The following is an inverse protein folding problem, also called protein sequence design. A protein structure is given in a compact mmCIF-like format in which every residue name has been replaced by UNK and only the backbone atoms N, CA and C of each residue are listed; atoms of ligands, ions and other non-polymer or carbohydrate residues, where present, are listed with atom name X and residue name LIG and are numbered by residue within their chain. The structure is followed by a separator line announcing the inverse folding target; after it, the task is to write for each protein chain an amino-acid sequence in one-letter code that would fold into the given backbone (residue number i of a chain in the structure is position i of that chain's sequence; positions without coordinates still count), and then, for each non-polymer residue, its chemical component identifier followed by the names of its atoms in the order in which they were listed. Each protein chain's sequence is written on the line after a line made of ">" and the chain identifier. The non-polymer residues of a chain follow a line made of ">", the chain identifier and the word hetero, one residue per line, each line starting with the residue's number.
data_IF_625679871395
#
_entry.id   IF_625679871395
#
_cell.length_a   1.000
_cell.length_b   1.000
_cell.length_c   1.000
_cell.angle_alpha   90.00
_cell.angle_beta   90.00
_cell.angle_gamma   90.00
#
_symmetry.space_group_name_H-M   'P 1'
#
loop_
_entity.id
_entity.type
_entity.pdbx_description
1 polymer ?
#
# COMPACT_ATOMS: atom_id res chain seq x y z
N UNK A 1 -9.31 7.14 23.45
CA UNK A 1 -9.18 7.44 21.92
C UNK A 1 -8.97 6.02 21.33
N UNK A 2 -9.74 5.71 20.81
CA UNK A 2 -10.35 4.43 19.66
C UNK A 2 -8.64 3.54 19.12
N UNK A 3 -8.21 2.72 19.46
CA UNK A 3 -6.52 1.96 19.35
C UNK A 3 -6.74 1.01 18.08
N UNK A 4 -6.28 0.54 16.91
CA UNK A 4 -6.63 0.02 15.58
C UNK A 4 -6.58 -1.32 16.58
N UNK A 5 -7.39 -2.45 16.21
CA UNK A 5 -7.14 -3.71 16.97
C UNK A 5 -7.50 -3.56 18.67
N UNK A 6 -7.37 -2.47 18.99
CA UNK A 6 -7.40 -2.42 20.65
C UNK A 6 -5.71 -2.24 21.08
N UNK A 7 -5.12 -2.23 20.14
CA UNK A 7 -3.28 -2.26 20.38
C UNK A 7 -2.56 -1.42 19.77
N UNK A 8 -2.68 -0.80 18.54
CA UNK A 8 -2.01 0.32 18.07
C UNK A 8 -2.68 1.67 18.03
N UNK A 9 -1.82 2.97 18.42
CA UNK A 9 -2.29 4.27 18.27
C UNK A 9 -2.43 4.64 16.92
N UNK A 10 -2.85 5.68 16.58
CA UNK A 10 -2.60 6.61 15.47
C UNK A 10 -2.25 8.00 15.59
N UNK A 11 -2.26 8.26 16.71
CA UNK A 11 -1.60 9.95 17.37
C UNK A 11 -0.27 9.81 17.33
N UNK A 12 0.50 8.71 17.38
CA UNK A 12 1.71 8.77 17.07
C UNK A 12 2.63 8.65 16.05
N UNK A 13 1.66 8.60 15.14
CA UNK A 13 2.00 8.16 13.12
C UNK A 13 2.19 9.34 12.83
N UNK A 14 3.53 9.88 12.24
CA UNK A 14 4.02 11.01 11.17
C UNK A 14 4.07 11.03 9.78
N UNK A 15 3.44 11.40 9.00
CA UNK A 15 4.02 11.39 7.29
C UNK A 15 4.48 12.34 7.02
N UNK A 16 6.13 11.74 6.91
CA UNK A 16 7.05 12.44 6.25
C UNK A 16 6.93 12.87 5.07
N UNK A 17 5.96 12.64 3.90
CA UNK A 17 6.22 13.06 2.64
C UNK A 17 4.88 13.83 2.27
N UNK A 18 4.79 15.20 2.69
CA UNK A 18 4.18 16.01 2.62
C UNK A 18 3.25 15.96 1.03
N UNK A 19 3.65 15.40 0.31
CA UNK A 19 2.87 15.08 -1.27
C UNK A 19 1.50 14.12 -0.83
N UNK A 20 1.88 13.24 0.19
CA UNK A 20 0.37 12.24 0.06
C UNK A 20 -0.16 12.39 1.25
N UNK A 21 0.29 13.50 2.57
CA UNK A 21 0.03 13.73 3.60
C UNK A 21 -1.73 13.49 3.54
N UNK A 22 -2.24 14.66 2.61
CA UNK A 22 -3.99 14.79 2.32
C UNK A 22 -4.85 13.66 1.90
N UNK A 23 -3.63 12.61 1.72
CA UNK A 23 -4.10 10.93 0.53
C UNK A 23 -4.13 10.41 1.63
N UNK A 24 -3.65 10.15 3.02
CA UNK A 24 -3.36 9.07 3.41
C UNK A 24 -3.84 9.34 4.51
N UNK A 25 -5.23 8.57 5.37
CA UNK A 25 -6.09 9.14 6.56
C UNK A 25 -5.79 8.14 7.88
N UNK A 26 -5.47 8.75 8.76
CA UNK A 26 -5.22 7.75 10.18
C UNK A 26 -6.18 8.30 10.81
N UNK A 27 -7.20 8.75 10.52
CA UNK A 27 -8.39 8.90 11.92
C UNK A 27 -8.80 7.63 12.56
N UNK A 28 -8.42 7.58 13.89
CA UNK A 28 -8.41 6.21 14.77
C UNK A 28 -9.90 5.58 14.43
N UNK A 29 -9.49 4.56 13.98
CA UNK A 29 -10.62 3.82 14.20
C UNK A 29 -10.37 1.72 14.73
N UNK A 30 -11.17 1.16 15.49
CA UNK A 30 -11.00 0.20 15.87
C UNK A 30 -10.76 -1.15 15.50
N UNK A 31 -11.42 -1.23 14.27
CA UNK A 31 -11.37 -2.27 12.75
C UNK A 31 -12.14 -1.57 11.59
N UNK A 32 -10.83 -2.04 10.87
CA UNK A 32 -10.94 -1.61 9.20
C UNK A 32 -12.24 -2.10 8.45
N UNK A 33 -13.67 -1.33 8.60
CA UNK A 33 -14.79 -1.71 8.14
C UNK A 33 -15.64 -0.74 8.01
N UNK A 34 -15.87 -0.27 6.98
CA UNK A 34 -16.55 1.26 6.34
C UNK A 34 -17.91 0.67 5.71
N UNK A 35 -18.09 -0.43 5.60
CA UNK A 35 -19.44 -0.91 4.36
C UNK A 35 -19.59 -0.39 3.07
N UNK A 36 -18.49 0.30 2.55
CA UNK A 36 -18.62 0.59 1.08
C UNK A 36 -19.31 2.09 0.73
N UNK A 37 -19.11 2.86 2.36
CA UNK A 37 -19.88 3.68 2.39
C UNK A 37 -19.37 4.63 1.08
N UNK A 38 -17.78 4.89 0.73
CA UNK A 38 -17.50 6.05 0.34
C UNK A 38 -17.13 5.24 -1.17
N UNK A 39 -17.65 4.39 -2.04
CA UNK A 39 -17.25 3.85 -2.84
C UNK A 39 -17.82 4.43 -4.21
N UNK A 40 -18.91 5.29 -3.65
CA UNK A 40 -19.78 6.12 -4.61
C UNK A 40 -19.47 7.09 -5.14
N UNK A 41 -18.84 7.63 -4.34
CA UNK A 41 -18.32 9.08 -4.69
C UNK A 41 -16.85 9.06 -4.96
N UNK A 42 -16.31 9.86 -6.08
CA UNK A 42 -14.58 10.39 -7.19
C UNK A 42 -13.97 10.72 -5.75
N UNK A 43 -12.74 10.42 -5.70
CA UNK A 43 -11.52 11.03 -4.27
C UNK A 43 -12.31 10.50 -3.16
N UNK A 44 -13.58 9.69 -2.67
CA UNK A 44 -13.72 9.39 -1.00
C UNK A 44 -13.16 8.30 -0.76
N UNK A 45 -12.34 7.39 -1.46
CA UNK A 45 -10.95 6.65 -0.63
C UNK A 45 -10.51 7.31 0.05
N UNK A 46 -9.97 8.46 -0.08
CA UNK A 46 -8.86 9.20 0.84
C UNK A 46 -9.41 9.39 2.16
N UNK A 47 -10.68 9.63 2.10
CA UNK A 47 -11.52 9.73 3.76
C UNK A 47 -11.39 7.91 4.30
N UNK A 48 -10.88 6.65 4.15
CA UNK A 48 -10.78 5.88 4.19
C UNK A 48 -9.46 5.90 5.09
N UNK A 49 -9.68 5.34 6.07
CA UNK A 49 -8.32 5.03 6.76
C UNK A 49 -7.41 3.99 6.03
N UNK A 50 -6.28 4.30 6.32
CA UNK A 50 -5.14 3.63 5.53
C UNK A 50 -4.91 2.08 5.69
N UNK A 51 -5.38 1.51 6.55
CA UNK A 51 -4.96 -0.11 7.06
C UNK A 51 -6.80 -0.27 6.41
N UNK A 52 -7.96 0.21 6.14
CA UNK A 52 -8.39 -0.28 5.48
C UNK A 52 -8.46 -0.29 4.19
N UNK A 53 -7.94 0.52 3.66
CA UNK A 53 -7.83 0.68 1.69
C UNK A 53 -6.56 -0.18 1.53
N UNK A 54 -5.59 -0.67 2.45
CA UNK A 54 -4.43 -2.38 2.06
C UNK A 54 -5.63 -3.15 2.34
N UNK A 55 -6.16 -3.54 3.52
CA UNK A 55 -7.07 -4.82 3.59
C UNK A 55 -8.69 -4.63 1.99
N UNK A 56 -8.83 -3.96 1.81
CA UNK A 56 -9.63 -3.83 0.25
C UNK A 56 -8.59 -4.01 -0.88
N UNK A 57 -7.45 -3.45 -0.82
CA UNK A 57 -6.21 -3.98 -1.85
C UNK A 57 -6.07 -5.75 -2.06
N UNK A 58 -5.94 -5.81 -0.56
CA UNK A 58 -5.35 -7.44 -0.58
C UNK A 58 -6.93 -8.47 -0.82
N UNK A 59 -8.01 -8.00 -0.31
CA UNK A 59 -9.12 -8.64 -0.88
C UNK A 59 -9.33 -8.77 -2.39
N UNK A 60 -8.17 -7.78 -3.89
CA UNK A 60 -8.61 -8.07 -5.29
C UNK A 60 -7.72 -9.27 -5.71
N UNK A 61 -7.00 -9.69 -4.54
CA UNK A 61 -5.97 -10.82 -5.18
C UNK A 61 -6.45 -12.21 -5.23
N UNK A 62 -5.94 -12.73 -6.06
CA UNK A 62 -6.76 -14.14 -6.04
C UNK A 62 -6.76 -15.09 -4.62
N UNK A 63 -8.04 -15.95 -4.32
CA UNK A 63 -7.95 -16.65 -3.29
C UNK A 63 -8.61 -16.33 -2.26
N UNK A 64 -8.34 -14.25 -2.38
CA UNK A 64 -9.33 -13.73 -0.83
C UNK A 64 -9.81 -12.71 -1.55
N UNK A 65 -10.74 -12.68 -2.29
CA UNK A 65 -11.83 -12.41 -3.06
C UNK A 65 -13.05 -12.45 -2.26
N UNK A 66 -13.57 -11.17 -1.91
CA UNK A 66 -14.47 -10.69 -0.96
C UNK A 66 -14.09 -11.17 0.62
N UNK A 67 -13.21 -11.59 1.06
CA UNK A 67 -12.80 -12.36 1.93
C UNK A 67 -12.42 -11.68 3.55
N UNK A 68 -13.29 -10.55 3.28
CA UNK A 68 -12.84 -9.00 3.99
C UNK A 68 -12.08 -9.77 5.58
N UNK A 69 -13.13 -10.66 6.18
CA UNK A 69 -12.67 -10.88 7.77
C UNK A 69 -11.46 -11.30 7.17
N UNK A 70 -10.97 -12.39 7.02
CA UNK A 70 -9.78 -13.25 6.71
C UNK A 70 -8.90 -12.35 6.77
N UNK A 71 -8.75 -11.29 5.65
CA UNK A 71 -7.89 -10.28 5.42
C UNK A 71 -7.53 -9.84 6.26
N UNK A 72 -8.73 -8.99 7.37
CA UNK A 72 -8.55 -8.21 8.64
C UNK A 72 -7.63 -9.66 9.21
N UNK A 73 -8.28 -10.03 9.81
CA UNK A 73 -7.07 -11.48 10.89
C UNK A 73 -6.11 -11.18 10.14
N UNK A 74 -5.60 -11.51 9.06
CA UNK A 74 -4.37 -11.51 7.85
C UNK A 74 -3.37 -10.09 8.20
N UNK A 75 -4.15 -9.23 8.44
CA UNK A 75 -3.17 -7.64 8.36
C UNK A 75 -3.08 -7.39 9.89
N UNK A 76 -4.00 -8.18 10.81
CA UNK A 76 -3.75 -7.92 12.49
C UNK A 76 -2.47 -8.58 12.58
N UNK A 77 -2.25 -9.93 12.06
CA UNK A 77 -1.37 -10.39 12.89
C UNK A 77 -0.21 -10.28 11.91
N UNK A 78 0.21 -9.96 10.94
CA UNK A 78 1.01 -9.14 10.00
C UNK A 78 1.86 -8.41 10.49
N UNK A 79 0.65 -7.12 11.83
CA UNK A 79 1.06 -6.01 12.18
C UNK A 79 1.37 -6.57 13.96
N UNK A 80 1.25 -7.43 13.98
CA UNK A 80 1.41 -7.96 15.50
C UNK A 80 3.02 -8.51 15.19
N UNK A 81 3.60 -9.44 14.25
CA UNK A 81 4.68 -9.67 13.20
C UNK A 81 5.60 -8.60 12.99
N UNK A 82 5.27 -7.50 12.58
CA UNK A 82 5.91 -6.18 12.25
C UNK A 82 6.32 -5.62 14.13
N UNK A 83 5.54 -5.56 14.44
CA UNK A 83 5.74 -4.87 15.64
C UNK A 83 7.50 -5.78 16.35
N UNK A 84 6.92 -6.78 16.59
CA UNK A 84 7.87 -7.69 17.31
C UNK A 84 9.24 -7.89 16.64
N UNK A 85 9.22 -7.71 15.15
CA UNK A 85 11.04 -7.57 14.35
C UNK A 85 11.01 -6.23 14.28
N UNK A 86 10.46 -5.41 14.59
CA UNK A 86 10.72 -3.60 14.40
C UNK A 86 11.16 -3.05 15.53
N UNK A 87 9.71 -3.38 16.59
CA UNK A 87 9.49 -2.06 18.07
C UNK A 87 8.67 -1.79 17.61
N UNK A 88 8.70 -0.80 16.37
CA UNK A 88 7.92 0.00 15.95
C UNK A 88 6.43 -0.61 15.53
N UNK A 89 5.77 1.24 15.88
CA UNK A 89 4.11 1.11 15.73
C UNK A 89 4.11 0.58 14.43
N UNK A 90 3.29 -0.44 13.95
CA UNK A 90 2.90 -1.02 12.59
C UNK A 90 2.85 -0.16 11.48
N UNK A 91 1.85 0.61 12.15
CA UNK A 91 1.27 1.75 11.47
C UNK A 91 1.55 2.87 10.94
N UNK A 92 3.28 3.01 11.53
CA UNK A 92 4.13 4.05 10.84
C UNK A 92 5.19 3.57 9.88
N UNK A 93 5.39 1.92 10.22
CA UNK A 93 5.92 0.94 9.29
C UNK A 93 5.25 1.03 7.97
N UNK A 94 4.15 1.00 7.73
CA UNK A 94 3.04 0.93 6.82
C UNK A 94 3.11 2.25 5.99
N UNK A 95 2.77 2.87 7.13
CA UNK A 95 3.33 4.69 5.96
C UNK A 95 4.65 4.99 5.55
N UNK A 96 5.52 4.66 6.00
CA UNK A 96 6.75 4.76 5.33
C UNK A 96 7.17 4.02 4.61
N UNK A 97 6.61 2.85 4.29
CA UNK A 97 6.40 1.52 3.18
C UNK A 97 5.20 2.46 2.11
N UNK A 98 4.11 2.98 2.02
CA UNK A 98 3.58 4.00 1.01
C UNK A 98 4.66 4.57 0.92
N UNK A 99 5.14 5.68 1.43
CA UNK A 99 5.94 6.78 0.92
C UNK A 99 6.99 6.31 -0.28
N UNK A 100 7.38 5.01 0.57
CA UNK A 100 8.75 4.65 -0.16
C UNK A 100 8.45 4.16 -1.54
N UNK A 101 7.05 2.88 -1.33
CA UNK A 101 6.73 2.12 -2.52
C UNK A 101 6.07 3.19 -3.94
N UNK A 102 5.49 4.20 -3.39
CA UNK A 102 4.64 5.22 -4.18
C UNK A 102 5.76 5.95 -5.11
N UNK A 103 5.80 5.09 -7.08
CA UNK A 103 6.36 5.59 -7.82
C UNK A 103 5.93 7.63 -8.41
N UNK A 104 6.96 8.30 -8.12
CA UNK A 104 6.99 9.57 -8.36
C UNK A 104 6.23 9.62 -9.94
N UNK A 105 6.95 9.40 -11.18
CA UNK A 105 7.01 9.28 -12.24
C UNK A 105 6.05 8.04 -13.19
N UNK A 106 5.38 8.40 -13.76
CA UNK A 106 5.18 7.22 -14.83
C UNK A 106 4.96 7.35 -15.97
N UNK A 107 4.87 6.76 -17.36
CA UNK A 107 4.81 6.50 -18.61
C UNK A 107 3.08 6.41 -18.90
N UNK A 108 3.09 7.73 -19.31
CA UNK A 108 1.84 8.08 -20.64
C UNK A 108 2.07 7.61 -21.86
N UNK A 109 0.99 6.87 -22.85
CA UNK A 109 0.99 6.84 -24.29
C UNK A 109 0.11 7.65 -24.74
N UNK A 110 1.02 8.50 -25.32
CA UNK A 110 -0.30 9.65 -26.14
C UNK A 110 -0.05 9.10 -27.55
N UNK A 111 -1.34 9.46 -27.83
CA UNK A 111 -1.73 8.91 -29.37
C UNK A 111 -1.63 10.21 -30.53
N UNK A 112 -0.52 10.41 -31.00
CA UNK A 112 -0.98 11.05 -32.51
C UNK A 112 -0.75 10.72 -33.60
N UNK A 113 -1.87 11.07 -34.57
CA UNK A 113 -2.16 10.26 -35.75
C UNK A 113 -1.80 8.71 -35.91
N UNK A 114 -2.66 8.14 -34.85
CA UNK A 114 -1.95 7.08 -35.01
C UNK A 114 -0.86 6.09 -34.70
N UNK A 115 0.08 6.95 -33.73
CA UNK A 115 1.44 6.21 -33.20
C UNK A 115 1.22 6.71 -31.80
N UNK A 116 1.64 5.52 -30.99
CA UNK A 116 1.46 5.72 -30.02
C UNK A 116 2.79 6.20 -29.34
N UNK A 117 3.24 7.49 -28.89
CA UNK A 117 4.41 8.24 -28.05
C UNK A 117 4.39 7.96 -26.75
N UNK A 118 5.43 6.91 -25.73
CA UNK A 118 5.26 7.09 -24.54
C UNK A 118 6.45 8.95 -23.95
N UNK A 119 5.51 9.22 -23.08
CA UNK A 119 6.23 10.26 -21.90
C UNK A 119 5.77 10.21 -20.88
N UNK A 120 6.87 10.75 -20.23
CA UNK A 120 7.06 10.98 -18.81
C UNK A 120 6.41 11.97 -18.17
N UNK A 121 5.56 11.22 -17.08
CA UNK A 121 4.72 12.44 -16.64
C UNK A 121 4.83 12.06 -14.98
N UNK A 122 4.98 12.82 -14.29
CA UNK A 122 4.27 13.20 -12.80
C UNK A 122 3.17 12.02 -12.40
N UNK A 123 3.87 11.03 -10.91
CA UNK A 123 2.14 10.57 -10.85
C UNK A 123 1.29 11.30 -9.93
N UNK A 124 -0.03 11.35 -9.82
CA UNK A 124 -0.28 12.20 -8.80
C UNK A 124 -0.68 11.46 -7.83
N UNK A 125 -0.73 12.31 -6.66
CA UNK A 125 -0.06 11.67 -4.87
C UNK A 125 -1.68 10.38 -4.71
N UNK A 126 -2.11 10.60 -4.76
CA UNK A 126 -3.67 9.53 -5.01
C UNK A 126 -3.40 8.18 -5.37
N UNK A 127 -2.70 8.44 -6.86
CA UNK A 127 -2.48 7.48 -7.40
C UNK A 127 -1.17 6.64 -7.28
N UNK A 128 -0.30 7.61 -6.39
CA UNK A 128 1.19 6.92 -5.57
C UNK A 128 0.71 6.02 -4.34
N UNK A 129 -0.19 6.35 -3.61
CA UNK A 129 -0.48 5.96 -2.71
C UNK A 129 -1.52 4.33 -3.05
N UNK A 130 -2.50 4.30 -4.27
CA UNK A 130 -3.17 2.92 -4.16
C UNK A 130 -2.03 1.84 -4.70
N UNK A 131 -1.16 3.24 -6.23
CA UNK A 131 -0.09 1.88 -6.51
C UNK A 131 0.88 1.15 -5.39
N UNK A 132 1.38 1.97 -4.17
CA UNK A 132 2.01 1.35 -3.85
C UNK A 132 1.17 0.01 -2.41
N UNK A 133 -0.21 0.45 -2.67
CA UNK A 133 -0.82 -0.33 -1.67
C UNK A 133 -0.86 -1.49 -2.45
N UNK A 134 -1.07 -1.16 -4.03
CA UNK A 134 -1.27 -2.92 -5.04
C UNK A 134 0.00 -3.40 -4.65
N UNK A 135 1.39 -2.26 -4.83
CA UNK A 135 2.65 -3.33 -4.96
C UNK A 135 2.63 -4.16 -3.98
N UNK A 136 1.97 -3.63 -2.29
CA UNK A 136 2.83 -4.07 -1.76
C UNK A 136 1.62 -5.84 -1.08
N UNK A 137 0.51 -5.56 -1.79
CA UNK A 137 -0.78 -6.40 -1.70
C UNK A 137 0.06 -7.59 -2.36
N UNK A 138 0.34 -7.18 -3.79
CA UNK A 138 0.54 -8.14 -4.60
C UNK A 138 2.22 -8.60 -4.57
N UNK A 139 3.07 -8.17 -4.06
CA UNK A 139 4.24 -8.68 -3.47
C UNK A 139 4.06 -9.96 -2.44
N UNK A 140 3.16 -9.28 -1.14
CA UNK A 140 3.20 -10.79 -0.19
C UNK A 140 2.15 -11.98 -1.08
N UNK A 141 1.02 -11.27 -1.78
CA UNK A 141 0.28 -12.66 -2.48
C UNK A 141 1.56 -13.77 -3.57
N UNK A 142 2.28 -12.90 -4.28
CA UNK A 142 3.14 -13.47 -4.86
C UNK A 142 4.44 -14.29 -3.84
N UNK A 143 4.85 -14.14 -3.37
CA UNK A 143 5.54 -14.47 -2.13
C UNK A 143 5.19 -15.76 -1.44
N UNK A 144 3.82 -16.09 -0.79
CA UNK A 144 3.12 -16.26 -0.36
C UNK A 144 2.41 -17.90 -1.23
N UNK A 145 1.96 -17.81 -2.71
CA UNK A 145 1.42 -18.26 -3.46
C UNK A 145 2.13 -19.12 -3.68
N UNK A 146 2.09 -20.44 -3.36
CA UNK A 146 2.15 -22.15 -4.43
C UNK A 146 3.92 -22.27 -3.18
N UNK A 147 4.09 -21.87 -2.12
CA UNK A 147 5.18 -21.70 -1.34
C UNK A 147 4.71 -22.20 0.27
N UNK A 148 5.46 -22.24 1.13
CA UNK A 148 5.60 -23.05 2.09
C UNK A 148 4.99 -21.63 3.03
N UNK A 149 5.52 -20.67 2.88
CA UNK A 149 5.57 -19.30 3.29
C UNK A 149 4.17 -18.92 3.58
N UNK A 150 3.20 -18.19 5.17
CA UNK A 150 2.42 -18.02 4.99
C UNK A 150 2.19 -16.21 4.67
N UNK A 151 0.80 -15.79 3.97
CA UNK A 151 0.20 -14.86 3.33
C UNK A 151 0.80 -13.60 4.57
N UNK A 152 0.58 -13.88 6.45
CA UNK A 152 1.06 -12.81 7.19
C UNK A 152 2.64 -12.82 7.26
N UNK A 153 3.41 -14.00 6.73
CA UNK A 153 4.77 -13.47 7.17
C UNK A 153 4.88 -13.16 5.87
N UNK A 154 4.60 -13.10 4.51
CA UNK A 154 4.62 -12.61 3.30
C UNK A 154 4.38 -10.91 3.21
N UNK A 155 3.34 -10.84 3.85
CA UNK A 155 3.00 -9.34 4.00
C UNK A 155 3.76 -8.37 5.03
N UNK A 156 4.13 -9.15 6.62
CA UNK A 156 4.96 -8.44 6.86
C UNK A 156 6.01 -8.12 6.79
N UNK A 157 6.84 -9.18 6.06
CA UNK A 157 8.12 -9.05 5.46
C UNK A 157 8.03 -8.42 4.24
N UNK A 158 6.75 -8.06 3.09
CA UNK A 158 7.12 -6.71 2.21
C UNK A 158 6.89 -5.39 2.93
N UNK A 159 6.37 -4.97 3.79
CA UNK A 159 5.99 -4.00 4.24
C UNK A 159 7.13 -3.55 4.96
N UNK A 160 7.79 -4.44 5.75
CA UNK A 160 9.19 -3.64 6.37
C UNK A 160 10.18 -3.60 5.15
N UNK A 161 10.32 -4.85 3.98
CA UNK A 161 11.47 -4.01 3.36
C UNK A 161 11.07 -2.69 2.72
N UNK A 162 10.17 -2.96 2.44
CA UNK A 162 9.74 -1.28 1.67
C UNK A 162 9.55 -0.19 2.66
N UNK A 163 9.36 -0.52 3.50
CA UNK A 163 9.77 0.85 5.34
C UNK A 163 11.42 0.84 5.12
N UNK A 164 12.31 0.04 4.79
CA UNK A 164 13.07 -0.02 4.98
C UNK A 164 14.11 0.66 3.22
N UNK A 165 13.41 0.72 2.28
CA UNK A 165 13.74 1.00 1.16
C UNK A 165 14.40 -0.16 0.79
N UNK A 166 14.41 -1.23 0.18
CA UNK A 166 14.96 -2.79 0.19
C UNK A 166 14.33 -3.52 -0.84
N UNK A 167 15.53 -2.80 -2.41
CA UNK A 167 14.92 -3.27 -3.66
C UNK A 167 15.27 -4.56 -4.12
N UNK A 168 15.27 -5.22 -2.83
CA UNK A 168 14.80 -7.16 -3.09
C UNK A 168 13.55 -7.19 -2.61
N UNK A 169 12.53 -6.50 -2.14
CA UNK A 169 11.46 -6.30 -2.20
C UNK A 169 10.21 -6.17 -3.19
N UNK A 170 9.52 -7.11 -3.40
CA UNK A 170 8.42 -6.64 -5.08
C UNK A 170 8.22 -5.51 -4.97
N UNK A 171 7.64 -4.68 -4.15
CA UNK A 171 7.29 -2.99 -4.92
C UNK A 171 7.98 -2.51 -4.95
N UNK A 172 9.53 -2.18 -4.06
CA UNK A 172 10.46 -1.79 -4.61
C UNK A 172 11.19 -1.75 -5.90
N UNK A 173 11.27 -2.82 -6.32
CA UNK A 173 11.73 -3.72 -6.90
C UNK A 173 10.77 -3.08 -8.46
N UNK A 174 9.61 -3.20 -8.12
CA UNK A 174 8.52 -2.69 -9.34
C UNK A 174 8.49 -0.74 -9.42
N UNK A 175 8.76 -0.68 -8.45
CA UNK A 175 8.95 1.32 -8.46
C UNK A 175 9.89 1.64 -9.22
N UNK A 176 11.04 0.85 -8.75
CA UNK A 176 11.82 1.34 -9.35
C UNK A 176 12.20 0.86 -11.03
N UNK A 177 11.29 0.20 -11.61
CA UNK A 177 11.53 -0.65 -13.08
C UNK A 177 10.32 0.53 -13.41
N UNK A 178 9.47 0.86 -12.77
CA UNK A 178 8.61 1.87 -13.93
C UNK A 178 9.19 2.99 -13.47
N UNK A 179 9.83 3.63 -12.46
CA UNK A 179 10.32 5.41 -12.65
C UNK A 179 11.77 4.69 -13.62
N UNK A 180 12.04 4.00 -13.53
CA UNK A 180 13.16 3.59 -14.68
C UNK A 180 12.70 3.63 -16.31
N UNK A 181 11.63 3.18 -16.31
CA UNK A 181 10.97 3.48 -17.84
C UNK A 181 10.69 4.49 -18.06
N UNK A 182 9.99 5.52 -17.10
CA UNK A 182 9.83 7.08 -17.11
C UNK A 182 10.65 7.84 -17.43
N UNK A 183 12.31 7.39 -16.58
CA UNK A 183 13.24 8.02 -16.91
C UNK A 183 13.57 8.11 -18.29
N UNK A 184 13.53 6.98 -18.88
CA UNK A 184 13.84 7.06 -20.58
C UNK A 184 12.91 7.79 -21.44
N UNK A 185 11.63 7.69 -21.20
CA UNK A 185 10.36 8.10 -21.73
C UNK A 185 10.37 9.96 -21.71
N UNK A 186 11.80 10.20 -20.83
CA UNK A 186 11.24 11.76 -20.93
C UNK A 186 12.00 13.21 -22.51
#
# INVERSE_FOLDING_TARGET
>A
MHKLYGKWDFSEVEIKDPSIRNYVNLAPIFLPHSGGKNSKKQFAKSTLNIVERLVNKMMREEHNTGQKITVNKTVKNAFDIINKKTGQNPVQVLVNAIANAGPREETVRLQYGGIAVPKSVDTAPQRRVDFALRLISQGAQQAAFGKKKSLVDALAEEIIAAANYDVKGFAMGKKDNIERVAKAAR
#
